data_IF_439339214677
#
_entry.id   IF_439339214677
#
_cell.length_a   1.000
_cell.length_b   1.000
_cell.length_c   1.000
_cell.angle_alpha   90.00
_cell.angle_beta   90.00
_cell.angle_gamma   90.00
#
_symmetry.space_group_name_H-M   'P 1'
#
loop_
_entity.id
_entity.type
_entity.pdbx_description
1 polymer ?
#
# COMPACT_ATOMS: atom_id res chain seq x y z
N UNK A 1 14.27 17.15 0.78
CA UNK A 1 12.75 17.72 0.79
C UNK A 1 12.70 16.05 1.08
N UNK A 2 12.68 14.80 0.52
CA UNK A 2 12.52 13.61 1.14
C UNK A 2 12.14 13.28 2.78
N UNK A 3 13.42 13.88 3.79
CA UNK A 3 13.36 14.41 5.00
C UNK A 3 11.89 14.39 6.15
N UNK A 4 10.90 15.05 6.07
CA UNK A 4 10.11 15.51 6.55
C UNK A 4 9.01 14.20 6.07
N UNK A 5 9.30 13.81 5.41
CA UNK A 5 8.22 12.67 5.01
C UNK A 5 8.51 11.32 5.42
N UNK A 6 10.10 11.18 5.38
CA UNK A 6 10.87 10.23 6.12
C UNK A 6 10.93 10.14 7.77
N UNK A 7 10.66 11.57 8.27
CA UNK A 7 10.86 12.06 9.52
C UNK A 7 8.97 11.66 9.83
N UNK A 8 8.35 12.37 9.46
CA UNK A 8 7.09 11.49 9.80
C UNK A 8 6.35 10.52 9.72
N UNK A 9 6.57 10.11 8.74
CA UNK A 9 7.05 8.51 8.37
C UNK A 9 7.21 7.49 9.84
N UNK A 10 8.80 7.71 10.19
CA UNK A 10 9.09 6.85 11.79
C UNK A 10 8.29 7.98 12.49
N UNK A 11 7.75 9.02 12.72
CA UNK A 11 7.51 9.66 14.22
C UNK A 11 5.78 8.93 13.97
N UNK A 12 5.14 8.98 12.67
CA UNK A 12 3.50 8.22 12.64
C UNK A 12 3.83 6.67 12.95
N UNK A 13 3.92 6.15 13.59
CA UNK A 13 4.27 4.47 13.92
C UNK A 13 3.21 3.96 13.98
N UNK A 14 2.02 4.73 14.21
CA UNK A 14 0.83 4.12 13.83
C UNK A 14 -0.09 4.14 12.67
N UNK A 15 -1.06 3.29 12.44
CA UNK A 15 -2.00 3.68 11.86
C UNK A 15 -2.90 4.65 11.96
N UNK A 16 -3.05 5.66 10.84
CA UNK A 16 -3.47 6.67 10.51
C UNK A 16 -5.07 6.65 10.67
N UNK A 17 -5.79 5.39 9.63
CA UNK A 17 -6.77 4.99 9.69
C UNK A 17 -7.41 3.97 10.43
N UNK A 18 -8.52 3.48 10.74
CA UNK A 18 -8.64 2.40 11.53
C UNK A 18 -8.77 1.56 10.49
N UNK A 19 -9.36 1.59 9.11
CA UNK A 19 -9.34 1.15 8.08
C UNK A 19 -7.76 0.03 7.70
N UNK A 20 -7.01 0.43 8.02
CA UNK A 20 -5.62 -0.11 8.01
C UNK A 20 -5.61 -1.43 8.54
N UNK A 21 -6.15 -0.98 9.61
CA UNK A 21 -6.03 -2.70 10.91
C UNK A 21 -7.62 -3.31 10.23
N UNK A 22 -8.66 -2.91 10.38
CA UNK A 22 -10.06 -3.76 10.95
C UNK A 22 -10.40 -4.27 8.85
N UNK A 23 -10.17 -3.25 8.21
CA UNK A 23 -10.40 -3.83 7.20
C UNK A 23 -9.33 -4.54 5.93
N UNK A 24 -8.41 -4.18 6.38
CA UNK A 24 -6.90 -5.05 5.34
C UNK A 24 -5.88 -6.34 6.58
N UNK A 25 -5.39 -5.40 7.67
CA UNK A 25 -4.47 -6.59 8.64
C UNK A 25 -5.54 -7.54 9.29
N UNK A 26 -6.39 -7.03 10.30
CA UNK A 26 -6.75 -8.23 10.91
C UNK A 26 -7.87 -8.79 9.94
N UNK A 27 -8.42 -8.59 8.84
CA UNK A 27 -9.09 -9.82 7.78
C UNK A 27 -8.23 -10.75 7.30
N UNK A 28 -6.81 -10.13 6.69
CA UNK A 28 -5.87 -11.15 6.47
C UNK A 28 -5.27 -11.96 7.54
N UNK A 29 -5.01 -11.36 8.89
CA UNK A 29 -4.48 -12.25 9.63
C UNK A 29 -5.32 -13.49 10.31
N UNK A 30 -7.06 -13.21 10.17
CA UNK A 30 -7.68 -13.85 10.50
C UNK A 30 -8.04 -15.08 9.55
N UNK A 31 -7.39 -14.94 8.33
CA UNK A 31 -7.61 -15.86 7.29
C UNK A 31 -6.71 -17.39 7.28
N UNK A 32 -5.08 -16.28 8.04
CA UNK A 32 -4.15 -17.05 7.87
C UNK A 32 -4.29 -18.08 9.30
N UNK A 33 -4.44 -17.34 10.16
CA UNK A 33 -4.47 -17.95 11.63
C UNK A 33 -5.66 -18.57 12.48
N UNK A 34 -6.73 -18.41 11.81
CA UNK A 34 -8.25 -18.78 12.13
C UNK A 34 -8.69 -17.49 13.46
N UNK A 35 -7.96 -16.56 14.04
CA UNK A 35 -8.53 -15.81 15.40
C UNK A 35 -7.96 -14.48 14.56
N UNK A 36 -8.62 -13.32 14.88
CA UNK A 36 -8.47 -12.20 14.91
C UNK A 36 -10.10 -11.26 15.41
N UNK A 37 -9.74 -10.10 15.01
CA UNK A 37 -11.23 -8.98 15.30
C UNK A 37 -11.65 -8.82 13.86
N UNK A 38 -12.66 -9.50 12.91
CA UNK A 38 -13.57 -9.44 12.32
C UNK A 38 -14.40 -8.57 12.48
N UNK A 39 -14.46 -6.94 11.52
CA UNK A 39 -15.79 -6.33 11.36
C UNK A 39 -17.35 -7.05 11.04
N UNK A 40 -18.35 -6.56 11.51
CA UNK A 40 -19.28 -7.47 11.24
C UNK A 40 -19.77 -7.47 9.18
N UNK A 41 -19.25 -6.34 8.49
CA UNK A 41 -19.75 -6.42 7.21
C UNK A 41 -18.40 -7.77 6.48
N UNK A 42 -17.85 -7.96 7.01
CA UNK A 42 -16.61 -9.30 6.70
C UNK A 42 -17.33 -10.85 7.36
N UNK A 43 -18.28 -10.75 8.27
CA UNK A 43 -19.23 -11.53 8.82
C UNK A 43 -20.43 -11.54 7.64
N UNK A 44 -20.54 -10.79 7.23
CA UNK A 44 -21.89 -10.81 6.43
C UNK A 44 -21.47 -11.32 5.34
N UNK A 45 -19.98 -10.83 4.73
CA UNK A 45 -19.75 -10.92 3.67
C UNK A 45 -19.84 -9.78 2.24
N UNK A 46 -19.77 -8.30 2.98
CA UNK A 46 -19.67 -7.27 2.25
C UNK A 46 -19.04 -6.66 1.83
N UNK A 47 -17.62 -7.26 2.44
CA UNK A 47 -16.61 -6.50 1.82
C UNK A 47 -16.21 -7.44 0.95
N UNK A 48 -14.95 -7.03 -0.27
CA UNK A 48 -14.18 -7.41 -0.83
C UNK A 48 -12.75 -8.50 -0.36
N UNK A 49 -12.27 -9.11 -0.91
CA UNK A 49 -11.40 -9.89 -0.12
C UNK A 49 -10.06 -9.77 -0.81
N UNK A 50 -9.85 -9.20 -2.06
CA UNK A 50 -8.74 -8.76 -2.84
C UNK A 50 -7.61 -8.25 -2.62
N UNK A 51 -7.58 -7.18 -1.50
CA UNK A 51 -6.43 -6.61 -0.74
C UNK A 51 -6.56 -7.56 0.37
N UNK A 52 -7.06 -7.78 1.44
CA UNK A 52 -6.90 -8.67 2.41
C UNK A 52 -6.66 -10.02 2.16
N UNK A 53 -6.99 -10.75 1.09
CA UNK A 53 -6.22 -11.74 0.84
C UNK A 53 -4.53 -12.02 0.32
N UNK A 54 -4.41 -10.64 -0.84
CA UNK A 54 -3.05 -10.31 -1.08
C UNK A 54 -2.23 -10.25 0.47
N UNK A 55 -2.55 -9.87 0.86
CA UNK A 55 -2.00 -9.46 2.62
C UNK A 55 -1.65 -10.74 2.83
N UNK A 56 -2.73 -11.63 3.12
CA UNK A 56 -3.12 -12.99 3.80
C UNK A 56 -2.15 -14.00 3.04
N UNK A 57 -1.59 -14.11 1.51
CA UNK A 57 -1.03 -14.83 1.31
C UNK A 57 1.01 -14.18 1.74
N UNK A 58 0.86 -12.89 1.73
CA UNK A 58 2.50 -13.00 2.42
C UNK A 58 2.33 -13.22 4.04
N UNK A 59 1.50 -12.89 4.82
CA UNK A 59 1.41 -13.29 6.07
C UNK A 59 1.82 -14.89 6.09
N UNK A 60 0.69 -15.43 5.09
CA UNK A 60 0.77 -17.35 5.53
C UNK A 60 2.09 -17.70 4.95
N UNK A 61 2.76 -16.71 3.53
CA UNK A 61 4.22 -17.37 3.55
C UNK A 61 5.58 -17.32 4.71
N UNK A 62 4.82 -16.06 5.18
CA UNK A 62 5.98 -15.86 6.50
C UNK A 62 5.54 -17.03 7.74
N UNK A 63 4.30 -17.26 7.72
CA UNK A 63 4.65 -18.43 8.82
C UNK A 63 5.05 -19.57 8.44
N UNK A 64 4.73 -20.13 6.91
CA UNK A 64 5.37 -21.33 6.68
C UNK A 64 6.82 -21.36 6.78
N UNK A 65 7.42 -20.51 6.57
CA UNK A 65 8.77 -20.04 6.98
C UNK A 65 9.43 -19.95 8.15
N UNK A 66 8.05 -20.17 9.08
CA UNK A 66 8.47 -20.03 11.09
C UNK A 66 9.22 -18.44 11.52
N UNK A 67 8.22 -17.52 11.23
CA UNK A 67 8.57 -16.20 11.05
C UNK A 67 8.09 -15.98 12.16
N UNK A 68 8.08 -15.79 13.39
CA UNK A 68 7.23 -15.32 14.35
C UNK A 68 7.16 -13.87 15.00
N UNK A 69 8.21 -13.14 14.63
CA UNK A 69 8.77 -11.90 15.06
C UNK A 69 7.57 -10.71 14.85
N UNK A 70 6.51 -9.94 15.49
CA UNK A 70 5.05 -8.66 14.88
C UNK A 70 6.46 -7.87 13.94
N UNK A 71 7.59 -7.53 13.87
CA UNK A 71 8.11 -6.68 13.50
C UNK A 71 7.83 -7.10 11.85
N UNK A 72 8.92 -8.24 11.63
CA UNK A 72 8.72 -8.97 10.56
C UNK A 72 7.53 -8.70 9.96
N UNK A 73 6.38 -9.14 10.34
CA UNK A 73 5.02 -9.04 10.03
C UNK A 73 4.71 -7.89 8.90
N UNK A 74 5.10 -7.05 9.97
CA UNK A 74 5.39 -5.43 9.73
C UNK A 74 5.76 -5.21 8.07
N UNK A 75 7.05 -5.57 8.18
CA UNK A 75 7.88 -5.36 6.79
C UNK A 75 7.62 -6.27 5.54
N UNK A 76 7.20 -7.14 6.12
CA UNK A 76 5.95 -8.63 5.02
C UNK A 76 5.12 -8.21 4.50
N UNK A 77 4.30 -7.14 4.98
CA UNK A 77 2.85 -6.69 4.48
C UNK A 77 3.61 -5.43 4.07
N UNK A 78 4.55 -4.20 4.48
CA UNK A 78 4.77 -3.15 4.07
C UNK A 78 5.50 -2.81 2.82
N UNK A 79 6.55 -4.09 2.81
CA UNK A 79 7.65 -4.10 1.78
C UNK A 79 6.91 -3.77 0.21
N UNK A 80 6.33 -5.14 0.02
CA UNK A 80 5.78 -5.19 -0.98
C UNK A 80 4.49 -3.95 -1.70
N UNK A 81 4.31 -3.71 -0.50
CA UNK A 81 3.44 -2.63 -1.02
C UNK A 81 4.25 -1.05 -1.26
N UNK A 82 5.20 -1.02 -0.60
CA UNK A 82 6.25 0.35 -1.26
C UNK A 82 6.65 0.04 -2.52
N UNK A 83 7.10 -0.84 -3.02
CA UNK A 83 7.23 -1.46 -3.98
C UNK A 83 6.56 -1.12 -5.06
N UNK A 84 4.95 -1.46 -4.91
CA UNK A 84 4.02 -1.39 -5.89
C UNK A 84 3.90 0.21 -5.53
N UNK A 85 3.84 1.06 -4.77
CA UNK A 85 3.66 2.84 -4.96
C UNK A 85 5.15 3.32 -5.29
N UNK A 86 6.32 3.01 -5.20
CA UNK A 86 7.69 3.26 -6.38
C UNK A 86 7.15 2.56 -7.78
N UNK A 87 6.77 2.00 -7.92
CA UNK A 87 6.50 1.18 -9.63
C UNK A 87 5.29 2.59 -10.42
N UNK A 88 4.81 2.44 -9.26
CA UNK A 88 3.57 3.71 -9.50
C UNK A 88 3.94 5.26 -10.07
N UNK A 89 4.89 5.68 -9.00
CA UNK A 89 5.17 7.08 -9.40
C UNK A 89 6.52 6.37 -10.63
N UNK A 90 6.92 5.31 -10.93
CA UNK A 90 7.62 5.46 -12.34
C UNK A 90 7.21 5.41 -13.10
N UNK A 91 5.88 4.41 -13.45
CA UNK A 91 4.45 4.84 -14.43
C UNK A 91 4.40 6.04 -14.49
N UNK A 92 4.05 6.67 -13.40
CA UNK A 92 3.72 8.18 -13.80
C UNK A 92 4.96 9.11 -14.67
N UNK A 93 6.03 8.76 -14.30
CA UNK A 93 7.40 9.71 -14.73
C UNK A 93 7.34 9.22 -16.14
N UNK A 94 7.29 8.03 -16.56
CA UNK A 94 7.22 7.43 -17.76
C UNK A 94 6.16 7.82 -18.90
N UNK A 95 4.96 8.23 -18.21
CA UNK A 95 3.81 8.45 -19.24
C UNK A 95 3.99 10.10 -19.46
N UNK A 96 4.28 11.02 -18.19
CA UNK A 96 4.50 12.23 -18.52
C UNK A 96 5.76 12.55 -19.40
N UNK A 97 7.12 11.65 -19.23
CA UNK A 97 7.78 11.93 -20.20
C UNK A 97 7.69 11.69 -21.68
N UNK A 98 6.61 10.85 -21.94
CA UNK A 98 6.29 10.53 -23.45
C UNK A 98 5.72 11.92 -24.09
N UNK A 99 4.49 12.60 -23.28
CA UNK A 99 4.85 14.21 -23.25
C UNK A 99 5.38 15.14 -23.35
N UNK A 100 5.70 15.35 -22.27
CA UNK A 100 6.98 16.52 -21.64
C UNK A 100 8.06 16.73 -21.51
N UNK A 101 9.08 15.64 -21.69
CA UNK A 101 10.01 15.35 -22.13
C UNK A 101 10.38 14.66 -20.47
N UNK A 102 12.15 14.49 -20.28
CA UNK A 102 12.55 13.97 -19.21
C UNK A 102 11.79 15.15 -17.77
N UNK A 103 12.14 16.34 -18.01
CA UNK A 103 11.95 17.09 -16.87
C UNK A 103 10.36 17.48 -16.30
N UNK A 104 9.44 17.12 -17.75
CA UNK A 104 7.89 16.85 -17.89
C UNK A 104 7.90 15.98 -16.34
N UNK A 105 7.99 14.52 -17.15
CA UNK A 105 8.28 13.34 -16.31
C UNK A 105 8.55 14.22 -14.75
N UNK A 106 9.94 14.24 -14.30
CA UNK A 106 9.94 14.74 -13.31
C UNK A 106 9.35 15.33 -12.66
N UNK A 107 8.79 16.69 -13.34
CA UNK A 107 8.23 17.82 -12.56
C UNK A 107 6.54 16.95 -12.17
N UNK A 108 5.96 15.91 -12.72
CA UNK A 108 5.08 15.20 -12.78
C UNK A 108 4.99 14.41 -11.40
N UNK A 109 5.86 13.58 -11.33
CA UNK A 109 5.92 12.88 -9.87
C UNK A 109 6.40 13.72 -9.24
N UNK A 110 7.27 14.88 -9.04
CA UNK A 110 7.12 15.77 -7.73
C UNK A 110 5.58 16.06 -7.08
N UNK A 111 5.19 17.13 -8.36
CA UNK A 111 3.65 17.60 -7.90
C UNK A 111 2.92 16.62 -6.77
N UNK A 112 2.74 15.17 -8.10
CA UNK A 112 2.28 13.84 -6.98
C UNK A 112 2.78 13.77 -6.19
N UNK A 113 3.88 13.05 -5.87
CA UNK A 113 4.40 12.76 -4.89
C UNK A 113 4.34 13.95 -3.94
N UNK A 114 3.79 15.06 -3.74
CA UNK A 114 4.45 16.75 -2.70
C UNK A 114 2.86 16.48 -2.36
N UNK A 115 1.64 15.74 -3.21
CA UNK A 115 0.00 15.53 -2.73
C UNK A 115 -0.41 15.08 -1.75
N UNK A 116 -1.30 15.87 -0.77
CA UNK A 116 -1.77 15.51 0.31
C UNK A 116 -2.42 13.81 0.28
N UNK A 117 -3.19 13.66 -0.83
CA UNK A 117 -3.09 12.09 -0.41
C UNK A 117 -2.46 11.06 -0.58
N UNK A 118 -0.76 11.38 -1.44
CA UNK A 118 0.06 10.44 -1.59
C UNK A 118 0.90 10.61 -0.54
N UNK A 119 1.16 11.52 -0.03
CA UNK A 119 2.00 12.07 1.27
C UNK A 119 1.51 11.42 2.42
N UNK A 120 -0.03 11.00 2.63
CA UNK A 120 -0.31 10.52 3.81
C UNK A 120 -0.60 9.03 3.41
N UNK A 121 -1.33 8.78 2.29
CA UNK A 121 -2.14 7.24 2.25
C UNK A 121 -1.33 6.61 1.23
N UNK A 122 -0.20 6.85 0.35
CA UNK A 122 0.41 5.74 -0.83
C UNK A 122 1.62 5.11 0.38
N UNK A 123 1.71 3.66 0.34
CA UNK A 123 2.34 2.81 1.20
C UNK A 123 1.56 2.23 2.26
N UNK A 124 0.41 2.66 2.70
CA UNK A 124 -0.57 2.30 3.92
C UNK A 124 -1.42 1.68 3.13
N UNK A 125 -1.52 0.54 4.21
CA UNK A 125 -2.43 -0.79 4.35
C UNK A 125 -3.93 -1.09 3.47
N UNK A 126 -4.48 0.35 3.04
CA UNK A 126 -5.64 0.90 2.65
C UNK A 126 -6.01 0.45 1.32
N UNK A 127 -6.89 0.22 0.91
CA UNK A 127 -7.68 -1.11 -0.49
C UNK A 127 -7.55 0.33 -1.70
N UNK A 128 -7.76 1.91 -1.08
CA UNK A 128 -7.87 3.23 -2.15
C UNK A 128 -5.92 2.95 -2.50
N UNK A 129 -5.04 2.51 -1.27
CA UNK A 129 -3.87 3.07 -1.78
C UNK A 129 -3.19 2.21 -2.80
N UNK A 130 -3.92 0.87 -2.77
CA UNK A 130 -3.74 -0.16 -3.48
C UNK A 130 -4.10 0.23 -5.19
N UNK A 131 -5.34 0.33 -4.66
CA UNK A 131 -5.92 0.86 -6.24
C UNK A 131 -5.66 1.16 -7.22
N UNK A 132 -5.13 2.87 -6.00
CA UNK A 132 -4.43 4.06 -6.73
C UNK A 132 -3.25 3.90 -7.78
N UNK A 133 -2.42 3.20 -6.98
CA UNK A 133 -1.37 2.38 -7.73
C UNK A 133 -0.85 1.81 -8.88
N UNK A 134 -2.14 0.61 -8.51
CA UNK A 134 -2.31 0.14 -9.94
C UNK A 134 -3.10 0.79 -10.69
N UNK A 135 -3.94 2.20 -10.54
CA UNK A 135 -4.71 2.82 -11.52
C UNK A 135 -3.51 3.72 -12.20
N UNK A 136 -2.56 4.20 -11.65
CA UNK A 136 -1.38 5.09 -12.65
C UNK A 136 -0.40 4.02 -13.11
N UNK A 137 -0.42 2.82 -12.50
CA UNK A 137 0.45 1.98 -13.24
C UNK A 137 0.06 1.49 -14.65
N UNK A 138 -1.52 1.65 -14.71
CA UNK A 138 -2.50 0.92 -15.89
C UNK A 138 -2.35 2.61 -16.66
N UNK A 139 -2.24 4.02 -16.45
CA UNK A 139 -2.23 4.58 -16.75
C UNK A 139 -1.17 4.70 -18.18
N UNK A 140 0.42 4.40 -17.40
CA UNK A 140 1.42 3.84 -17.74
C UNK A 140 0.69 3.36 -19.64
N UNK A 141 -0.10 2.55 -19.86
CA UNK A 141 0.04 1.52 -20.47
C UNK A 141 -0.69 2.33 -21.87
N UNK A 142 -1.45 3.46 -21.46
CA UNK A 142 -2.12 4.31 -22.53
C UNK A 142 -1.32 5.45 -23.00
N UNK A 143 -1.21 5.42 -24.55
CA UNK A 143 -0.50 6.14 -25.00
C UNK A 143 -0.72 7.89 -25.26
#
# INVERSE_FOLDING_TARGET
MALVPIVVAVRELGRIHPDEVFQALEPAWWRVHGYGVLAWEWREGLRNWALPGVLAAFLKLSAVLGVTDPRIYRGVVAVPQFALHAWSLWAVYRFAARRAGPQGGALAVLLLGLSGPVLLFAGRTLSESFSASFLLVAMEALD
#
